data_IF_162820460980
#
_entry.id   IF_162820460980
#
_cell.length_a   1.000
_cell.length_b   1.000
_cell.length_c   1.000
_cell.angle_alpha   90.00
_cell.angle_beta   90.00
_cell.angle_gamma   90.00
#
_symmetry.space_group_name_H-M   'P 1'
#
loop_
_entity.id
_entity.type
_entity.pdbx_description
1 polymer ?
#
# COMPACT_ATOMS: atom_id res chain seq x y z
N UNK A 1 26.93 12.98 7.35
CA UNK A 1 26.24 12.09 6.97
C UNK A 1 26.61 11.22 5.65
N UNK A 2 27.01 9.74 5.79
CA UNK A 2 27.30 9.34 4.07
C UNK A 2 26.20 9.71 3.55
N UNK A 3 27.26 9.84 2.24
CA UNK A 3 25.92 10.08 0.77
C UNK A 3 25.83 8.40 0.30
N UNK A 4 24.31 8.63 0.88
CA UNK A 4 23.62 6.99 0.06
C UNK A 4 23.18 7.46 -0.59
N UNK A 5 23.83 6.75 -2.07
CA UNK A 5 23.71 6.49 -3.54
C UNK A 5 22.30 5.57 -4.12
N UNK A 6 21.23 6.40 -4.79
CA UNK A 6 20.38 5.48 -5.36
C UNK A 6 20.40 4.28 -5.37
N UNK A 7 21.63 3.79 -5.99
CA UNK A 7 22.06 2.39 -6.45
C UNK A 7 22.08 1.40 -4.74
N UNK A 8 22.95 2.27 -3.52
CA UNK A 8 23.07 1.66 -2.29
C UNK A 8 21.71 1.50 -1.90
N UNK A 9 20.51 2.60 -2.13
CA UNK A 9 19.17 2.62 -1.19
C UNK A 9 18.78 1.39 -1.89
N UNK A 10 18.31 1.05 -3.18
CA UNK A 10 17.62 0.02 -3.96
C UNK A 10 18.13 -1.28 -3.92
N UNK A 11 19.50 -1.65 -3.43
CA UNK A 11 20.01 -2.98 -3.23
C UNK A 11 19.59 -3.48 -1.99
N UNK A 12 20.34 -2.69 -1.41
CA UNK A 12 20.29 -2.67 0.81
C UNK A 12 18.46 -2.93 0.73
N UNK A 13 17.38 -1.97 0.18
CA UNK A 13 16.15 -2.43 0.44
C UNK A 13 15.49 -3.89 0.05
N UNK A 14 15.69 -4.25 -0.85
CA UNK A 14 15.80 -5.37 -1.57
C UNK A 14 16.38 -6.14 -0.04
N UNK A 15 17.87 -6.11 -0.24
CA UNK A 15 18.84 -7.09 0.79
C UNK A 15 18.26 -7.02 2.09
N UNK A 16 17.35 -5.88 2.76
CA UNK A 16 16.68 -6.34 3.61
C UNK A 16 15.50 -6.61 3.83
N UNK A 17 14.66 -6.13 2.69
CA UNK A 17 13.22 -7.20 2.40
C UNK A 17 13.38 -8.87 2.40
N UNK A 18 14.13 -9.35 1.74
CA UNK A 18 14.90 -10.65 1.45
C UNK A 18 14.92 -11.17 3.10
N UNK A 19 15.68 -10.43 3.96
CA UNK A 19 15.95 -11.11 4.97
C UNK A 19 15.08 -10.74 5.93
N UNK A 20 14.51 -9.71 6.27
CA UNK A 20 13.12 -9.53 6.73
C UNK A 20 11.92 -10.74 6.25
N UNK A 21 11.62 -11.27 5.00
CA UNK A 21 10.91 -12.52 5.00
C UNK A 21 11.91 -13.97 5.62
N UNK A 22 13.20 -13.83 5.49
CA UNK A 22 13.96 -15.10 6.26
C UNK A 22 13.68 -15.21 7.52
N UNK A 23 13.97 -13.76 8.20
CA UNK A 23 14.02 -14.04 9.47
C UNK A 23 12.55 -13.68 10.64
N UNK A 24 11.76 -13.61 9.90
CA UNK A 24 10.31 -13.92 10.57
C UNK A 24 8.82 -14.40 9.31
N UNK A 25 9.26 -15.44 8.72
CA UNK A 25 8.22 -16.42 7.92
C UNK A 25 7.16 -16.38 8.63
N UNK A 26 6.88 -16.54 10.00
CA UNK A 26 5.36 -16.42 10.56
C UNK A 26 4.72 -15.14 10.40
N UNK A 27 5.04 -14.19 10.19
CA UNK A 27 4.63 -12.93 10.00
C UNK A 27 4.24 -12.67 8.68
N UNK A 28 5.10 -13.49 7.90
CA UNK A 28 4.91 -13.47 6.47
C UNK A 28 3.27 -14.14 6.15
N UNK A 29 3.64 -15.73 6.75
CA UNK A 29 2.78 -16.83 6.16
C UNK A 29 1.17 -16.28 6.87
N UNK A 30 1.11 -15.44 8.21
CA UNK A 30 -0.11 -15.21 8.55
C UNK A 30 -0.68 -14.08 7.73
N UNK A 31 0.42 -13.22 7.14
CA UNK A 31 -0.15 -12.28 6.47
C UNK A 31 -0.60 -12.65 4.75
N UNK A 32 0.27 -13.68 4.25
CA UNK A 32 -0.19 -14.56 3.29
C UNK A 32 -1.57 -14.75 3.52
N UNK A 33 -1.81 -15.38 4.72
CA UNK A 33 -3.16 -16.23 4.56
C UNK A 33 -4.08 -15.34 4.49
N UNK A 34 -4.12 -14.50 5.34
CA UNK A 34 -4.88 -13.41 5.39
C UNK A 34 -5.17 -12.47 3.73
N UNK A 35 -4.14 -12.19 3.43
CA UNK A 35 -4.54 -11.99 2.16
C UNK A 35 -5.04 -12.22 1.22
N UNK A 36 -4.33 -13.92 1.37
CA UNK A 36 -5.16 -14.52 0.09
C UNK A 36 -6.58 -14.98 0.76
N UNK A 37 -6.84 -15.07 2.06
CA UNK A 37 -8.45 -14.99 2.41
C UNK A 37 -8.99 -13.58 2.05
N UNK A 38 -8.66 -12.93 2.12
CA UNK A 38 -9.29 -11.53 1.66
C UNK A 38 -9.42 -11.57 0.53
N UNK A 39 -8.11 -11.67 -0.51
CA UNK A 39 -8.48 -12.03 -2.08
C UNK A 39 -9.68 -12.49 -2.77
N UNK A 40 -9.63 -14.18 -1.43
CA UNK A 40 -10.51 -14.71 -2.19
C UNK A 40 -11.94 -14.76 -2.10
N UNK A 41 -12.24 -13.81 -0.78
CA UNK A 41 -13.39 -13.94 -0.44
C UNK A 41 -13.96 -12.04 -1.05
N UNK A 42 -13.09 -11.05 -1.57
CA UNK A 42 -13.24 -10.42 -2.64
C UNK A 42 -13.67 -10.99 -3.95
N UNK A 43 -13.26 -11.47 -4.55
CA UNK A 43 -13.29 -12.49 -5.54
C UNK A 43 -14.27 -12.85 -5.45
N UNK A 44 -14.74 -13.57 -4.55
CA UNK A 44 -16.20 -14.49 -4.61
C UNK A 44 -17.34 -13.62 -4.62
N UNK A 45 -17.32 -12.22 -3.60
CA UNK A 45 -18.23 -11.41 -3.60
C UNK A 45 -18.13 -10.65 -5.18
N UNK A 46 -17.33 -10.25 -5.89
CA UNK A 46 -17.56 -10.05 -7.51
C UNK A 46 -18.20 -10.68 -7.93
N UNK A 47 -17.43 -11.86 -7.70
CA UNK A 47 -18.36 -12.55 -9.36
C UNK A 47 -19.40 -14.09 -9.13
N UNK A 48 -19.91 -14.18 -7.47
CA UNK A 48 -20.98 -14.38 -7.37
C UNK A 48 -22.32 -14.63 -7.92
N UNK A 49 -22.40 -13.16 -8.22
CA UNK A 49 -23.55 -12.45 -8.72
C UNK A 49 -23.49 -12.45 -10.69
N UNK A 50 -22.44 -11.99 -10.57
CA UNK A 50 -22.27 -12.31 -12.39
C UNK A 50 -22.38 -14.05 -13.24
N UNK A 51 -21.95 -14.90 -12.31
CA UNK A 51 -22.37 -16.10 -12.65
C UNK A 51 -24.12 -16.35 -12.77
N UNK A 52 -24.72 -15.59 -11.39
CA UNK A 52 -26.03 -16.10 -11.30
C UNK A 52 -26.80 -15.46 -12.22
N UNK A 53 -26.59 -14.13 -12.48
CA UNK A 53 -26.63 -13.47 -13.82
C UNK A 53 -26.50 -13.81 -15.29
N UNK A 54 -26.02 -14.87 -15.41
CA UNK A 54 -26.18 -15.44 -16.73
C UNK A 54 -25.15 -14.67 -17.86
N UNK A 55 -24.23 -13.57 -17.04
CA UNK A 55 -23.73 -12.86 -17.94
C UNK A 55 -24.31 -11.72 -18.64
N UNK A 56 -25.95 -10.96 -18.42
CA UNK A 56 -26.43 -10.18 -18.92
C UNK A 56 -26.11 -8.86 -18.39
N UNK A 57 -25.35 -7.80 -19.06
CA UNK A 57 -25.10 -6.82 -18.08
C UNK A 57 -26.71 -5.73 -18.18
N UNK A 58 -27.78 -5.96 -19.28
CA UNK A 58 -28.67 -5.75 -19.06
C UNK A 58 -29.81 -5.96 -17.69
N UNK A 59 -29.37 -6.73 -17.06
CA UNK A 59 -30.06 -6.87 -15.55
C UNK A 59 -29.55 -5.74 -14.47
N UNK A 60 -28.40 -5.13 -14.47
CA UNK A 60 -28.26 -4.45 -13.69
C UNK A 60 -28.70 -2.85 -13.73
N UNK A 61 -29.66 -2.46 -14.05
CA UNK A 61 -29.76 -0.95 -14.84
C UNK A 61 -31.40 -1.07 -14.21
N UNK A 62 -31.94 -2.27 -13.91
CA UNK A 62 -33.84 -2.03 -14.58
C UNK A 62 -34.60 -2.30 -13.14
N UNK A 63 -33.86 -2.76 -11.61
CA UNK A 63 -34.62 -2.63 -10.81
C UNK A 63 -33.78 -1.80 -9.26
N UNK A 64 -34.89 -1.48 -8.97
CA UNK A 64 -34.34 -0.70 -7.28
C UNK A 64 -33.94 -1.79 -6.38
N UNK A 65 -34.59 -3.10 -6.34
CA UNK A 65 -33.32 -3.82 -6.01
C UNK A 65 -31.72 -4.68 -6.12
N UNK A 66 -31.80 -4.23 -7.46
CA UNK A 66 -30.27 -4.50 -8.02
C UNK A 66 -29.43 -3.03 -7.31
N UNK A 67 -30.04 -1.81 -7.01
CA UNK A 67 -29.24 -0.81 -6.75
C UNK A 67 -28.86 -1.12 -5.17
N UNK A 68 -29.44 -1.47 -4.20
CA UNK A 68 -29.26 -2.10 -2.45
C UNK A 68 -29.12 -2.90 -2.96
N UNK A 69 -29.15 -4.30 -3.69
CA UNK A 69 -27.82 -5.13 -3.40
C UNK A 69 -26.21 -4.69 -4.55
N UNK A 70 -25.68 -3.99 -5.00
CA UNK A 70 -25.10 -3.51 -5.63
C UNK A 70 -24.34 -2.20 -4.38
N UNK A 71 -24.95 -1.65 -3.87
CA UNK A 71 -24.58 -1.08 -2.61
C UNK A 71 -24.01 -1.35 -1.34
N UNK A 72 -24.39 -2.60 -1.17
CA UNK A 72 -24.35 -3.62 0.12
C UNK A 72 -23.13 -4.31 -0.35
N UNK A 73 -22.70 -4.73 -2.41
CA UNK A 73 -21.63 -5.66 -2.13
C UNK A 73 -20.62 -3.91 -2.39
N UNK A 74 -20.76 -3.36 -2.64
CA UNK A 74 -19.62 -2.06 -2.65
C UNK A 74 -19.35 -1.91 -1.08
N UNK A 75 -19.87 -2.06 -0.27
CA UNK A 75 -19.62 -1.97 1.29
C UNK A 75 -18.84 -3.35 1.94
N UNK A 76 -19.17 -4.58 0.86
CA UNK A 76 -18.59 -5.51 1.27
C UNK A 76 -17.15 -5.31 0.85
N UNK A 77 -16.81 -5.75 -0.64
CA UNK A 77 -15.83 -5.35 -1.11
C UNK A 77 -15.19 -3.89 -0.45
N UNK A 78 -15.68 -3.12 0.17
CA UNK A 78 -14.81 -2.00 0.54
C UNK A 78 -14.31 -2.81 1.98
N UNK A 79 -15.10 -2.93 2.99
CA UNK A 79 -14.36 -4.13 3.97
C UNK A 79 -13.75 -4.65 4.05
N UNK A 80 -13.84 -5.80 2.80
CA UNK A 80 -12.63 -6.71 2.00
C UNK A 80 -11.40 -5.57 2.22
N UNK A 81 -11.32 -4.93 1.09
CA UNK A 81 -9.84 -3.95 1.09
C UNK A 81 -9.77 -3.16 1.98
N UNK A 82 -10.47 -2.81 2.90
CA UNK A 82 -10.34 -2.41 4.24
C UNK A 82 -9.27 -3.46 5.07
N UNK A 83 -9.89 -4.34 5.15
CA UNK A 83 -8.95 -5.28 6.27
C UNK A 83 -7.74 -5.52 5.50
N UNK A 84 -7.85 -6.01 4.12
CA UNK A 84 -6.61 -6.11 3.33
C UNK A 84 -4.88 -5.37 3.56
N UNK A 85 -5.81 -3.75 3.90
CA UNK A 85 -5.34 -3.01 3.70
C UNK A 85 -4.25 -2.63 4.74
N UNK A 86 -5.01 -2.93 6.35
CA UNK A 86 -4.66 -3.40 7.66
C UNK A 86 -3.46 -4.38 7.94
N UNK A 87 -3.94 -5.36 7.12
CA UNK A 87 -2.50 -6.74 7.71
C UNK A 87 -1.32 -6.19 6.43
N UNK A 88 -1.54 -5.62 5.87
CA UNK A 88 -0.48 -4.90 4.90
C UNK A 88 0.12 -3.83 5.34
N UNK A 89 -0.33 -3.00 6.30
CA UNK A 89 -0.56 -1.90 7.21
C UNK A 89 0.24 -2.51 8.23
N UNK A 90 -0.12 -3.48 9.04
CA UNK A 90 0.73 -4.30 10.23
C UNK A 90 2.27 -5.23 9.74
N UNK A 91 1.94 -5.51 8.47
CA UNK A 91 3.13 -6.31 8.27
C UNK A 91 4.21 -4.89 7.70
N UNK A 92 3.74 -3.92 6.95
CA UNK A 92 4.83 -3.23 6.74
C UNK A 92 5.40 -2.04 8.38
N UNK A 93 4.56 -2.60 8.95
CA UNK A 93 5.48 -1.85 10.80
C UNK A 93 6.63 -2.84 10.93
N UNK A 94 5.87 -3.93 11.17
CA UNK A 94 7.05 -5.01 11.46
C UNK A 94 8.32 -4.87 10.28
N UNK A 95 8.21 -5.25 8.78
CA UNK A 95 9.13 -5.12 8.20
C UNK A 95 10.09 -3.47 8.43
N UNK A 96 9.43 -2.39 9.19
CA UNK A 96 10.08 -1.25 9.04
C UNK A 96 10.71 -1.14 10.55
N UNK A 97 9.96 -1.91 11.37
CA UNK A 97 10.81 -2.20 12.95
C UNK A 97 12.27 -3.34 12.83
N UNK A 98 12.02 -4.07 12.02
CA UNK A 98 12.95 -4.73 11.39
C UNK A 98 14.08 -4.61 10.74
N UNK A 99 14.12 -3.76 10.08
CA UNK A 99 14.86 -2.97 9.12
C UNK A 99 15.58 -1.98 9.78
N UNK A 100 14.68 -1.25 10.86
CA UNK A 100 15.22 -0.22 11.37
C UNK A 100 16.44 -0.70 12.38
N UNK A 101 16.37 -1.89 13.48
CA UNK A 101 16.85 -2.52 14.17
C UNK A 101 18.31 -3.06 13.52
N UNK A 102 18.20 -3.46 12.24
CA UNK A 102 19.09 -4.23 11.20
C UNK A 102 20.33 -2.78 10.99
N UNK A 103 20.01 -1.91 10.84
CA UNK A 103 20.94 -0.93 11.00
C UNK A 103 21.66 0.10 12.20
N UNK A 104 20.56 -0.07 13.40
CA UNK A 104 20.90 0.33 14.33
C UNK A 104 22.37 -0.07 14.73
N UNK A 105 22.93 1.28 15.22
CA UNK A 105 24.54 1.17 14.93
C UNK A 105 25.09 0.59 16.44
N UNK A 106 26.03 -0.20 16.71
CA UNK A 106 26.40 -0.93 18.06
C UNK A 106 27.06 -0.59 18.79
N UNK A 107 27.30 1.14 18.84
CA UNK A 107 27.72 2.31 19.47
C UNK A 107 26.92 3.09 20.05
N UNK A 108 25.56 3.17 19.53
CA UNK A 108 24.27 3.86 20.32
C UNK A 108 23.86 2.94 21.26
N UNK A 109 24.05 1.71 21.30
CA UNK A 109 23.83 0.94 22.53
C UNK A 109 24.29 1.09 23.79
N UNK A 110 26.16 1.59 23.46
CA UNK A 110 27.24 2.02 24.84
C UNK A 110 26.30 2.68 26.09
N UNK A 111 25.26 3.20 25.64
CA UNK A 111 24.54 4.19 27.10
C UNK A 111 23.45 3.60 27.48
N UNK A 112 22.94 2.64 27.08
CA UNK A 112 21.41 2.13 27.50
C UNK A 112 21.17 0.50 27.98
N UNK A 113 21.28 0.06 29.05
CA UNK A 113 21.74 -1.15 29.03
C UNK A 113 20.96 -1.97 28.42
N UNK A 114 21.87 -3.12 27.94
CA UNK A 114 21.34 -4.18 27.09
C UNK A 114 19.46 -4.90 27.57
N UNK A 115 19.48 -4.60 28.61
CA UNK A 115 18.27 -5.50 29.49
C UNK A 115 16.71 -4.65 29.75
N UNK A 116 17.27 -3.42 28.70
CA UNK A 116 15.49 -2.89 28.33
C UNK A 116 15.54 -2.42 27.09
N UNK A 117 15.38 -3.17 26.07
CA UNK A 117 14.45 -2.73 24.94
C UNK A 117 13.11 -3.35 25.26
N UNK A 118 12.30 -2.08 24.97
CA UNK A 118 10.40 -3.06 25.85
C UNK A 118 10.60 -3.79 24.39
N UNK A 119 9.67 -4.90 25.18
CA UNK A 119 8.96 -5.92 24.73
C UNK A 119 8.50 -5.85 23.34
N UNK A 120 8.74 -6.29 21.99
CA UNK A 120 7.34 -5.69 20.97
C UNK A 120 6.36 -6.00 21.73
N UNK A 121 5.84 -4.69 22.15
CA UNK A 121 4.15 -5.02 22.30
C UNK A 121 3.84 -4.64 20.72
N UNK A 122 3.10 -5.36 21.02
CA UNK A 122 2.10 -5.27 19.10
C UNK A 122 1.09 -4.07 19.22
N UNK A 123 0.77 -3.42 20.49
CA UNK A 123 -0.33 -2.70 20.49
C UNK A 123 0.77 -1.51 21.33
N UNK A 124 1.76 -0.71 20.66
CA UNK A 124 2.72 0.62 21.57
C UNK A 124 2.08 1.70 20.73
N UNK A 125 1.94 2.81 21.19
CA UNK A 125 1.85 3.96 21.44
C UNK A 125 2.30 4.31 19.26
N UNK A 126 3.31 4.12 19.62
CA UNK A 126 3.77 4.19 18.24
C UNK A 126 3.14 3.37 16.88
N UNK A 127 2.74 1.97 17.25
CA UNK A 127 1.95 1.51 16.09
C UNK A 127 0.74 2.00 15.94
N UNK A 128 -0.07 2.12 17.07
CA UNK A 128 -1.72 3.07 16.99
C UNK A 128 -1.48 4.71 16.00
N UNK A 129 0.01 5.33 16.32
CA UNK A 129 0.29 6.44 15.64
C UNK A 129 0.43 5.98 13.81
N UNK A 130 1.29 4.97 13.64
CA UNK A 130 1.22 4.83 12.70
C UNK A 130 0.00 4.22 11.76
N UNK A 131 -0.91 3.40 12.39
CA UNK A 131 -1.97 2.84 11.91
C UNK A 131 -2.75 4.03 11.86
N UNK A 132 -2.78 5.14 12.65
CA UNK A 132 -3.74 6.37 12.33
C UNK A 132 -3.14 7.14 11.07
N UNK A 133 -1.97 7.12 10.81
CA UNK A 133 -1.18 7.62 9.70
C UNK A 133 -2.07 7.19 8.38
N UNK A 134 -2.11 5.40 8.45
CA UNK A 134 -2.44 4.54 7.20
C UNK A 134 -3.92 4.75 7.23
N UNK A 135 -4.50 4.91 8.04
CA UNK A 135 -6.25 5.40 8.01
C UNK A 135 -6.04 6.93 7.47
N UNK A 136 -5.53 7.93 7.78
CA UNK A 136 -5.24 9.29 7.72
C UNK A 136 -5.49 9.11 5.71
N UNK A 137 -4.51 8.43 5.43
CA UNK A 137 -3.83 8.82 3.95
C UNK A 137 -5.17 7.52 3.33
N UNK A 138 -5.74 6.90 3.54
CA UNK A 138 -6.50 5.76 2.97
C UNK A 138 -8.03 6.86 3.03
N UNK A 139 -8.42 7.75 4.72
CA UNK A 139 -9.56 8.62 4.16
C UNK A 139 -9.29 9.25 3.31
N UNK A 140 -8.00 9.92 2.92
CA UNK A 140 -7.49 11.42 1.68
C UNK A 140 -7.62 10.57 0.51
N UNK A 141 -7.32 9.47 0.45
CA UNK A 141 -7.56 9.05 -1.23
C UNK A 141 -8.73 8.76 -1.18
N UNK A 142 -10.44 8.07 -0.68
CA UNK A 142 -11.44 7.97 -0.79
C UNK A 142 -11.63 9.19 -0.57
N UNK A 143 -11.72 10.29 0.11
CA UNK A 143 -12.06 11.64 -0.07
C UNK A 143 -11.60 12.05 -1.38
N UNK A 144 -10.52 12.48 -2.08
CA UNK A 144 -9.94 11.83 -3.34
C UNK A 144 -11.54 11.85 -4.27
N UNK A 145 -11.28 10.02 -4.29
CA UNK A 145 -11.83 9.78 -5.18
C UNK A 145 -13.69 10.00 -5.04
N UNK A 146 -13.51 10.21 -3.83
CA UNK A 146 -14.95 10.37 -4.00
C UNK A 146 -15.48 12.07 -4.65
N UNK A 147 -14.68 13.22 -4.48
CA UNK A 147 -14.60 14.35 -4.49
C UNK A 147 -14.83 14.60 -6.27
N UNK A 148 -13.81 13.27 -7.10
CA UNK A 148 -13.93 13.09 -8.65
C UNK A 148 -15.30 12.79 -8.73
N UNK A 149 -15.79 11.58 -8.12
CA UNK A 149 -17.01 11.50 -8.35
C UNK A 149 -18.36 12.13 -8.59
N UNK A 150 -18.37 13.20 -7.28
CA UNK A 150 -19.17 14.23 -7.30
C UNK A 150 -19.13 15.12 -8.14
N UNK A 151 -17.52 15.34 -8.31
CA UNK A 151 -17.79 16.30 -9.76
C UNK A 151 -17.71 15.93 -10.83
N UNK A 152 -17.95 14.60 -11.73
CA UNK A 152 -18.44 13.60 -12.57
C UNK A 152 -19.76 13.88 -12.62
N UNK A 153 -20.40 13.31 -11.38
CA UNK A 153 -21.75 13.55 -11.54
C UNK A 153 -23.14 15.07 -11.62
N UNK A 154 -22.27 16.15 -11.38
CA UNK A 154 -22.17 17.54 -11.29
C UNK A 154 -22.11 17.76 -12.70
N UNK A 155 -21.06 17.41 -13.44
CA UNK A 155 -20.96 17.79 -14.96
C UNK A 155 -22.21 17.52 -15.86
N UNK A 156 -22.54 15.33 -14.99
CA UNK A 156 -23.65 15.01 -16.07
C UNK A 156 -24.61 15.71 -15.88
N UNK A 157 -25.17 16.16 -14.76
CA UNK A 157 -26.38 17.19 -14.10
C UNK A 157 -26.58 18.44 -14.87
N UNK A 158 -25.04 19.38 -15.35
CA UNK A 158 -25.15 20.05 -16.31
C UNK A 158 -25.40 20.29 -17.36
N UNK A 159 -25.81 18.69 -17.71
CA UNK A 159 -26.12 18.42 -19.24
C UNK A 159 -24.65 18.48 -20.14
N UNK A 160 -23.47 18.39 -20.27
CA UNK A 160 -22.36 18.05 -20.58
C UNK A 160 -22.53 16.76 -20.91
N UNK A 161 -21.63 16.65 -22.54
CA UNK A 161 -22.20 15.49 -23.89
C UNK A 161 -21.39 14.40 -22.87
N UNK A 162 -21.52 13.29 -23.43
CA UNK A 162 -21.34 12.03 -22.87
C UNK A 162 -19.65 12.01 -22.62
N UNK A 163 -19.35 12.59 -24.07
CA UNK A 163 -17.80 12.28 -23.93
C UNK A 163 -16.81 13.42 -23.06
N UNK A 164 -17.52 13.98 -23.52
CA UNK A 164 -17.22 15.70 -22.49
C UNK A 164 -16.43 15.69 -21.23
N UNK A 165 -17.55 14.81 -20.15
CA UNK A 165 -17.81 14.53 -19.13
C UNK A 165 -17.12 13.38 -18.83
N UNK A 166 -16.40 12.83 -19.23
CA UNK A 166 -15.53 11.83 -19.13
C UNK A 166 -14.23 11.87 -19.12
N UNK A 167 -13.99 12.71 -20.29
CA UNK A 167 -12.69 13.15 -20.26
C UNK A 167 -12.40 14.41 -19.42
N UNK A 168 -13.40 14.94 -19.07
CA UNK A 168 -13.11 15.49 -17.39
C UNK A 168 -12.93 14.95 -15.97
N UNK A 169 -13.81 13.82 -15.89
CA UNK A 169 -13.68 13.02 -14.71
C UNK A 169 -12.43 12.42 -14.96
N UNK A 170 -11.91 12.02 -15.99
CA UNK A 170 -10.46 11.37 -16.23
C UNK A 170 -9.38 12.02 -15.78
N UNK A 171 -9.49 13.64 -16.07
CA UNK A 171 -8.31 14.40 -16.28
C UNK A 171 -8.47 14.91 -14.46
N UNK A 172 -9.63 14.92 -14.11
CA UNK A 172 -9.61 15.08 -12.48
C UNK A 172 -9.49 13.74 -11.97
N UNK A 173 -9.53 12.22 -12.14
CA UNK A 173 -8.97 11.21 -11.54
C UNK A 173 -7.63 11.25 -11.61
N UNK A 174 -6.78 11.61 -12.76
CA UNK A 174 -5.29 11.50 -13.16
C UNK A 174 -5.13 12.81 -11.90
N UNK A 175 -5.10 14.10 -11.50
CA UNK A 175 -4.72 14.58 -11.07
C UNK A 175 -5.04 14.38 -9.69
N UNK A 176 -5.81 13.85 -9.26
CA UNK A 176 -6.60 13.42 -7.75
C UNK A 176 -5.06 12.02 -7.78
N UNK A 177 -4.82 11.78 -8.76
CA UNK A 177 -3.78 10.01 -8.37
C UNK A 177 -2.51 10.80 -8.03
N UNK A 178 -1.79 11.98 -9.31
CA UNK A 178 -1.01 12.83 -8.97
C UNK A 178 -0.56 13.64 -7.37
N UNK A 179 -1.78 14.25 -7.34
CA UNK A 179 -1.54 14.93 -6.04
C UNK A 179 -1.42 14.05 -4.30
N UNK A 180 -1.90 13.09 -4.44
CA UNK A 180 -2.24 12.04 -3.76
C UNK A 180 -0.86 11.36 -3.55
N UNK A 181 -0.20 10.88 -4.41
CA UNK A 181 1.17 10.54 -4.84
C UNK A 181 2.23 11.43 -4.52
N UNK A 182 2.15 12.68 -4.73
CA UNK A 182 2.94 14.07 -3.98
C UNK A 182 3.09 14.00 -3.09
N UNK A 183 1.90 14.04 -2.04
CA UNK A 183 1.22 13.85 -0.89
C UNK A 183 2.36 12.84 0.08
N UNK A 184 1.59 11.79 -0.65
CA UNK A 184 2.42 10.07 -0.35
C UNK A 184 3.74 10.21 -0.46
N UNK A 185 4.68 10.75 -1.22
CA UNK A 185 5.89 10.77 -1.43
C UNK A 185 6.79 12.14 -0.39
N UNK A 186 5.46 12.93 0.18
CA UNK A 186 6.31 13.84 1.07
C UNK A 186 6.06 13.03 2.50
N UNK A 187 4.94 12.32 2.57
CA UNK A 187 5.19 11.99 4.17
C UNK A 187 5.66 10.56 3.99
N UNK A 188 6.49 10.07 2.89
CA UNK A 188 7.07 8.62 3.27
C UNK A 188 8.05 8.80 4.23
N UNK A 189 8.69 9.66 4.84
CA UNK A 189 9.68 9.85 5.74
C UNK A 189 9.10 9.37 7.31
N UNK A 190 7.44 9.86 7.56
CA UNK A 190 6.89 9.79 8.46
C UNK A 190 6.60 8.36 9.15
N UNK A 191 6.05 7.38 8.04
CA UNK A 191 6.07 6.13 8.50
C UNK A 191 7.15 5.80 9.13
N UNK A 192 8.58 5.27 8.52
CA UNK A 192 9.33 4.81 9.59
C UNK A 192 9.76 5.41 10.96
N UNK A 193 9.82 6.72 10.59
CA UNK A 193 9.46 7.33 11.83
C UNK A 193 8.39 7.72 13.33
N UNK A 194 7.20 7.07 12.52
CA UNK A 194 6.88 6.52 13.45
C UNK A 194 6.79 5.62 13.64
N UNK A 195 6.79 4.69 12.92
CA UNK A 195 7.15 2.91 13.60
C UNK A 195 8.46 2.64 14.06
N UNK A 196 9.18 3.66 14.25
CA UNK A 196 10.44 3.37 15.13
C UNK A 196 9.72 4.31 16.90
N UNK A 197 8.64 4.21 17.02
CA UNK A 197 8.00 5.38 18.22
C UNK A 197 8.07 6.94 18.20
N UNK A 198 8.70 7.38 16.94
CA UNK A 198 8.49 8.96 17.14
C UNK A 198 7.22 9.56 17.26
N UNK A 199 7.17 10.77 16.99
CA UNK A 199 6.11 11.48 17.63
C UNK A 199 5.75 11.81 15.77
N UNK A 200 4.62 11.82 15.42
CA UNK A 200 4.16 12.38 14.42
C UNK A 200 4.23 14.16 14.07
N UNK A 201 5.41 14.71 13.26
CA UNK A 201 5.71 15.63 13.10
C UNK A 201 5.42 15.88 11.46
N UNK A 202 4.51 16.24 11.08
CA UNK A 202 4.26 16.39 9.52
C UNK A 202 4.66 17.82 8.99
N UNK A 203 5.05 18.82 9.72
CA UNK A 203 6.25 20.01 9.29
C UNK A 203 7.52 19.52 8.85
N UNK A 204 8.42 18.52 10.11
CA UNK A 204 9.64 18.35 10.05
C UNK A 204 9.21 17.44 8.62
N UNK A 205 8.83 16.66 8.72
CA UNK A 205 8.79 15.50 7.36
C UNK A 205 8.97 16.10 5.85
N UNK A 206 7.91 17.28 5.94
CA UNK A 206 7.45 17.71 4.81
C UNK A 206 9.05 19.14 4.52
N UNK A 207 9.48 19.51 5.79
CA UNK A 207 10.71 20.37 5.04
C UNK A 207 11.83 19.14 4.94
N UNK A 208 12.19 18.40 5.26
CA UNK A 208 13.10 17.37 5.64
C UNK A 208 12.72 16.54 3.53
N UNK A 209 11.84 16.52 3.36
CA UNK A 209 11.41 15.96 1.62
C UNK A 209 11.82 17.52 0.55
N UNK A 210 11.46 18.33 1.40
CA UNK A 210 11.44 19.63 0.35
C UNK A 210 12.87 19.83 -0.59
N UNK A 211 12.95 19.50 -1.59
CA UNK A 211 14.02 19.91 -3.04
C UNK A 211 13.96 17.96 -3.17
N UNK A 212 13.87 17.25 -2.60
CA UNK A 212 13.84 15.59 -2.87
C UNK A 212 12.86 14.83 -3.42
N UNK A 213 12.04 15.30 -3.79
CA UNK A 213 10.89 14.66 -4.13
C UNK A 213 11.24 14.39 -5.33
N UNK A 214 11.82 14.40 -6.86
CA UNK A 214 12.36 13.31 -7.53
C UNK A 214 12.80 12.32 -7.02
N UNK A 215 14.06 12.76 -6.40
CA UNK A 215 15.38 11.21 -5.68
C UNK A 215 13.81 10.75 -4.99
N UNK A 216 13.06 10.93 -3.99
CA UNK A 216 12.39 9.65 -3.09
C UNK A 216 11.21 9.38 -4.54
N UNK A 217 10.47 9.94 -5.15
CA UNK A 217 9.60 9.31 -6.06
C UNK A 217 10.44 7.96 -7.06
N UNK A 218 11.18 8.45 -7.19
CA UNK A 218 12.10 7.39 -8.33
C UNK A 218 12.53 6.65 -7.54
N UNK A 219 13.05 6.70 -6.50
CA UNK A 219 13.69 5.14 -5.59
C UNK A 219 12.71 4.43 -5.08
N UNK A 220 11.72 5.02 -4.93
CA UNK A 220 10.44 4.29 -4.50
C UNK A 220 9.64 3.30 -5.50
N UNK A 221 9.73 3.74 -7.27
CA UNK A 221 9.37 3.62 -8.31
C UNK A 221 10.29 2.40 -8.69
N UNK A 222 11.75 2.60 -8.72
CA UNK A 222 12.79 1.89 -8.90
C UNK A 222 12.38 0.58 -8.29
N UNK A 223 12.32 0.96 -7.11
CA UNK A 223 12.48 -0.39 -5.91
C UNK A 223 11.45 -1.41 -6.12
N UNK A 224 10.39 -1.24 -6.86
CA UNK A 224 9.39 -1.60 -6.66
C UNK A 224 8.77 -1.97 -8.02
N UNK A 225 9.33 -1.71 -9.20
CA UNK A 225 8.96 -2.30 -10.44
C UNK A 225 9.38 -3.63 -10.78
N UNK A 226 10.57 -4.34 -10.44
CA UNK A 226 10.57 -5.69 -10.41
C UNK A 226 9.73 -6.59 -9.75
N UNK A 227 9.03 -6.06 -9.04
CA UNK A 227 7.58 -6.77 -8.21
C UNK A 227 6.50 -6.36 -8.72
N UNK A 228 6.13 -5.54 -9.68
CA UNK A 228 5.46 -5.48 -10.32
C UNK A 228 5.46 -5.77 -11.93
N UNK A 229 6.87 -5.72 -12.50
CA UNK A 229 7.07 -6.51 -13.59
C UNK A 229 6.68 -8.01 -13.60
N UNK A 230 7.04 -8.64 -12.50
CA UNK A 230 7.12 -10.23 -12.40
C UNK A 230 5.78 -10.45 -12.20
N UNK A 231 4.88 -9.85 -11.38
CA UNK A 231 3.65 -9.79 -11.34
C UNK A 231 2.83 -10.03 -12.37
N UNK A 232 2.63 -8.98 -13.09
CA UNK A 232 2.39 -8.62 -14.73
C UNK A 232 2.61 -9.94 -15.35
N UNK A 233 4.13 -10.37 -15.37
CA UNK A 233 4.36 -11.19 -16.44
C UNK A 233 3.48 -12.17 -15.91
N UNK A 234 3.69 -12.83 -14.79
CA UNK A 234 2.82 -14.04 -13.77
C UNK A 234 1.22 -13.77 -14.52
N UNK A 235 0.90 -12.78 -14.37
CA UNK A 235 -0.55 -12.45 -14.76
C UNK A 235 -1.22 -12.55 -15.99
N UNK A 236 -0.27 -12.51 -17.04
CA UNK A 236 -0.44 -12.37 -18.80
C UNK A 236 -0.13 -13.83 -18.45
N UNK A 237 0.46 -14.83 -18.40
CA UNK A 237 1.16 -16.10 -18.34
C UNK A 237 -0.08 -16.81 -17.75
N UNK A 238 -0.60 -16.59 -17.09
CA UNK A 238 -2.01 -17.39 -16.25
C UNK A 238 -3.00 -17.06 -16.97
N UNK A 239 -3.01 -15.54 -17.34
CA UNK A 239 -4.74 -15.67 -18.46
C UNK A 239 -4.28 -16.24 -19.65
N UNK A 240 -3.59 -16.16 -20.13
CA UNK A 240 -2.85 -17.27 -21.41
C UNK A 240 -2.86 -18.89 -21.79
N UNK A 241 -2.65 -19.08 -20.17
CA UNK A 241 -3.36 -20.68 -19.76
C UNK A 241 -4.84 -20.94 -19.61
N UNK A 242 -5.58 -19.83 -18.85
CA UNK A 242 -6.74 -19.86 -18.88
C UNK A 242 -7.96 -20.02 -19.85
N UNK A 243 -7.20 -19.00 -20.93
CA UNK A 243 -8.12 -19.58 -22.33
C UNK A 243 -7.67 -21.03 -22.86
N UNK A 244 -6.78 -21.91 -22.37
CA UNK A 244 -6.42 -23.27 -22.80
C UNK A 244 -6.72 -24.41 -21.89
N UNK A 245 -7.06 -24.00 -20.88
CA UNK A 245 -7.46 -25.29 -19.39
C UNK A 245 -8.80 -25.19 -18.91
N UNK A 246 -8.83 -25.55 -17.37
CA UNK A 246 -9.93 -25.72 -17.08
C UNK A 246 -9.92 -24.57 -16.10
N UNK A 247 -10.84 -23.14 -16.23
CA UNK A 247 -10.63 -21.86 -15.44
C UNK A 247 -10.49 -21.74 -13.84
N UNK A 248 -11.02 -23.22 -13.59
CA UNK A 248 -11.30 -23.01 -11.58
C UNK A 248 -9.72 -22.69 -10.85
N UNK A 249 -8.79 -23.88 -11.59
CA UNK A 249 -7.66 -24.17 -10.83
C UNK A 249 -7.06 -22.81 -10.97
N UNK A 250 -6.79 -22.13 -12.39
CA UNK A 250 -5.96 -21.22 -12.88
C UNK A 250 -6.42 -20.14 -12.31
N UNK A 251 -7.62 -19.93 -11.50
CA UNK A 251 -7.45 -18.23 -10.61
C UNK A 251 -7.59 -18.22 -9.21
N UNK A 252 -7.23 -19.45 -8.41
CA UNK A 252 -6.61 -19.84 -7.43
C UNK A 252 -5.06 -19.08 -7.63
N UNK A 253 -4.69 -19.90 -8.35
CA UNK A 253 -3.30 -19.99 -9.05
C UNK A 253 -2.65 -18.05 -9.29
N UNK A 254 -3.71 -17.78 -9.49
CA UNK A 254 -3.28 -16.07 -10.10
C UNK A 254 -3.37 -15.52 -8.54
N UNK A 255 -4.57 -16.00 -7.36
CA UNK A 255 -4.98 -15.08 -6.60
C UNK A 255 -3.34 -15.54 -5.23
N UNK A 256 -2.64 -16.60 -5.19
CA UNK A 256 -1.71 -17.04 -4.68
C UNK A 256 -0.20 -15.71 -5.34
N UNK A 257 -0.22 -16.17 -6.74
CA UNK A 257 0.69 -15.28 -7.22
C UNK A 257 0.79 -13.71 -6.63
N UNK A 258 -0.42 -13.46 -6.90
CA UNK A 258 -1.01 -11.50 -6.22
C UNK A 258 -0.76 -11.50 -5.13
N UNK A 259 -1.27 -12.57 -4.37
CA UNK A 259 -0.93 -12.04 -2.71
C UNK A 259 0.57 -12.44 -2.09
N UNK A 260 1.49 -13.15 -3.08
CA UNK A 260 2.79 -13.25 -2.90
C UNK A 260 3.54 -11.49 -3.37
N UNK A 261 3.40 -11.55 -4.73
CA UNK A 261 3.42 -10.04 -5.13
C UNK A 261 3.18 -8.62 -4.25
N UNK A 262 2.04 -9.34 -3.81
CA UNK A 262 1.69 -7.87 -2.53
C UNK A 262 2.45 -7.97 -1.38
N UNK A 263 2.29 -8.98 -1.19
CA UNK A 263 3.82 -8.87 0.36
C UNK A 263 5.25 -8.19 0.04
N UNK A 264 5.88 -8.95 -1.09
CA UNK A 264 7.33 -8.46 -1.52
C UNK A 264 7.10 -7.08 -1.93
N UNK A 265 5.78 -6.35 -2.82
CA UNK A 265 5.70 -4.99 -2.78
C UNK A 265 5.80 -4.61 -1.52
N UNK A 266 5.01 -4.97 -0.57
CA UNK A 266 4.75 -3.98 0.76
C UNK A 266 6.18 -4.41 1.75
N UNK A 267 6.98 -5.19 1.39
CA UNK A 267 8.28 -5.52 2.15
C UNK A 267 9.42 -4.57 1.70
N UNK A 268 9.52 -4.85 0.19
CA UNK A 268 10.16 -4.15 -0.13
C UNK A 268 10.06 -2.62 -0.39
N UNK A 269 8.67 -2.13 -0.22
CA UNK A 269 8.60 -0.62 -0.09
C UNK A 269 8.51 -0.12 1.36
N UNK A 270 8.43 -0.98 2.11
CA UNK A 270 8.52 -0.69 3.62
C UNK A 270 9.99 -0.77 3.85
N UNK A 271 10.77 -1.50 3.26
CA UNK A 271 12.61 -1.07 3.51
C UNK A 271 13.07 -0.43 2.69
N UNK A 272 12.41 0.58 1.53
CA UNK A 272 12.83 1.01 0.69
C UNK A 272 12.93 2.57 1.59
N UNK A 273 11.46 3.18 2.10
CA UNK A 273 11.19 3.79 2.88
C UNK A 273 11.93 4.01 4.27
N UNK A 274 13.01 2.96 4.93
CA UNK A 274 13.86 3.12 6.15
C UNK A 274 15.26 3.81 5.24
N UNK A 275 15.49 3.15 4.47
CA UNK A 275 16.91 3.55 3.37
C UNK A 275 16.37 5.12 3.09
N UNK A 276 15.56 5.80 2.41
CA UNK A 276 15.00 6.80 2.77
C UNK A 276 15.26 7.63 3.72
N UNK A 277 14.95 7.68 4.36
CA UNK A 277 14.72 8.16 6.59
C UNK A 277 16.39 8.20 6.73
N UNK A 278 16.73 6.97 6.25
CA UNK A 278 18.05 7.25 6.79
C UNK A 278 19.07 8.36 6.05
N UNK A 279 18.30 8.49 5.16
CA UNK A 279 19.21 9.45 4.04
C UNK A 279 19.23 10.71 4.41
N UNK A 280 17.58 10.82 4.32
CA UNK A 280 16.96 12.15 4.36
C UNK A 280 16.74 12.77 5.99
N UNK A 281 16.63 12.19 6.93
CA UNK A 281 15.38 12.34 8.26
C UNK A 281 16.62 13.09 8.90
N UNK A 282 17.09 14.08 8.42
CA UNK A 282 18.37 14.93 9.15
C UNK A 282 17.57 15.47 10.47
N UNK A 283 16.53 16.38 10.29
CA UNK A 283 15.04 17.24 11.21
C UNK A 283 14.59 16.17 12.29
N UNK A 284 13.96 15.02 11.50
CA UNK A 284 12.94 14.31 11.97
C UNK A 284 13.68 13.02 13.53
N UNK A 285 14.85 13.36 13.26
CA UNK A 285 15.76 12.69 14.53
C UNK A 285 16.47 13.56 15.28
N UNK A 286 17.06 14.67 15.20
CA UNK A 286 17.25 15.63 15.94
C UNK A 286 16.17 16.27 16.94
N UNK A 287 14.73 16.31 16.69
CA UNK A 287 13.46 16.65 17.08
C UNK A 287 13.03 15.91 17.92
N UNK A 288 13.90 14.58 18.05
CA UNK A 288 13.30 13.09 18.92
C UNK A 288 13.96 13.18 20.06
N UNK A 289 14.97 13.54 20.12
CA UNK A 289 16.23 13.44 21.68
C UNK A 289 15.64 14.66 22.33
#
# INVERSE_FOLDING_TARGET
MEDITLRQCLKGAWRDAASAVRHMPIVFLVAFAAVLATGTAGYKAQFSDMAAAGGSLSAMTSSSTGHANAAAQGLISLGVTFVQTLVLAVLAVFVVRFAIRLHAEPGAVSAQPASAAPPMRLWDAGVRRYFLLCIALIAGYVGATLAVLIAWIGLRLAGMSSGTSTAAAATLAVLAVCGMSYVSARLSLLFPHTAAGGQIQWRAAWEDTRGHFWFITTAAVLAILPVIGIATVLTVVAEMLATAASAGSLTMGLMVVQSVGTLLYTATGATCSVWLYRKFAAILRTEST
#
